data_IF_513223826486
#
_entry.id   IF_513223826486
#
_cell.length_a   1.000
_cell.length_b   1.000
_cell.length_c   1.000
_cell.angle_alpha   90.00
_cell.angle_beta   90.00
_cell.angle_gamma   90.00
#
_symmetry.space_group_name_H-M   'P 1'
#
loop_
_entity.id
_entity.type
_entity.pdbx_description
1 polymer ?
#
# COMPACT_ATOMS: atom_id res chain seq x y z
N UNK A 1 10.08 -0.80 8.13
CA UNK A 1 9.51 -0.27 7.30
C UNK A 1 10.46 -1.02 5.54
N UNK A 2 8.83 -0.90 5.02
CA UNK A 2 8.86 -1.78 3.67
C UNK A 2 10.30 -0.87 2.44
N UNK A 3 10.64 -1.55 1.74
CA UNK A 3 11.57 -0.85 0.79
C UNK A 3 10.67 -1.36 -0.77
N UNK A 4 10.68 0.20 -1.49
CA UNK A 4 10.41 0.50 -3.07
C UNK A 4 10.50 -0.81 -3.94
N UNK A 5 9.66 -1.69 -4.58
CA UNK A 5 9.76 -2.62 -5.26
C UNK A 5 9.85 -1.70 -6.50
N UNK A 6 8.51 -1.08 -7.31
CA UNK A 6 8.42 -0.37 -8.27
C UNK A 6 7.53 0.58 -7.96
N UNK A 7 7.55 1.57 -8.90
CA UNK A 7 6.83 2.72 -8.98
C UNK A 7 6.53 3.25 -10.47
N UNK A 8 5.10 3.96 -10.78
CA UNK A 8 5.00 4.75 -12.15
C UNK A 8 4.19 5.91 -12.26
N UNK A 9 4.49 6.61 -13.12
CA UNK A 9 3.94 8.14 -12.84
C UNK A 9 3.22 8.34 -14.34
N UNK A 10 1.98 8.57 -14.45
CA UNK A 10 1.11 8.64 -15.66
C UNK A 10 0.36 10.28 -15.48
N UNK A 11 0.79 11.26 -15.63
CA UNK A 11 0.67 12.64 -15.54
C UNK A 11 0.75 13.11 -13.68
N UNK A 12 0.03 13.66 -13.17
CA UNK A 12 0.02 13.58 -11.33
C UNK A 12 -0.86 12.33 -10.83
N UNK A 13 -0.85 11.32 -11.60
CA UNK A 13 -1.41 10.30 -10.41
C UNK A 13 0.42 9.07 -10.39
N UNK A 14 0.63 8.88 -9.52
CA UNK A 14 1.55 8.04 -8.86
C UNK A 14 0.98 6.72 -8.05
N UNK A 15 1.65 5.93 -8.55
CA UNK A 15 1.54 4.01 -8.39
C UNK A 15 2.95 3.89 -7.60
N UNK A 16 3.12 3.31 -6.64
CA UNK A 16 4.25 2.89 -6.18
C UNK A 16 4.15 1.55 -5.44
N UNK A 17 4.45 0.65 -4.95
CA UNK A 17 4.91 -0.43 -4.53
C UNK A 17 5.75 -1.26 -3.50
N UNK A 18 5.35 -1.48 -2.20
CA UNK A 18 6.56 -1.73 -1.31
C UNK A 18 6.16 -3.46 -0.57
N UNK A 19 7.09 -3.76 -0.31
CA UNK A 19 6.94 -5.28 0.22
C UNK A 19 7.26 -5.00 2.02
N UNK A 20 5.91 -5.67 1.82
CA UNK A 20 5.67 -5.26 3.56
C UNK A 20 6.51 -6.27 4.27
N UNK A 21 6.26 -8.01 4.02
CA UNK A 21 7.11 -8.80 4.52
C UNK A 21 6.87 -9.97 3.15
N UNK A 22 7.97 -11.30 3.07
CA UNK A 22 7.59 -12.03 1.98
C UNK A 22 5.77 -12.69 2.29
N UNK A 23 5.69 -12.24 0.16
CA UNK A 23 4.39 -12.50 -0.01
C UNK A 23 2.86 -11.64 0.34
N UNK A 24 3.81 -10.46 0.58
CA UNK A 24 2.34 -9.31 1.20
C UNK A 24 3.12 -8.04 0.42
N UNK A 25 2.38 -7.31 0.05
CA UNK A 25 2.46 -6.51 -1.14
C UNK A 25 1.69 -4.98 -0.56
N UNK A 26 2.23 -3.75 -0.29
CA UNK A 26 1.37 -2.47 -0.35
C UNK A 26 1.81 -1.98 -2.05
N UNK A 27 0.11 -1.74 -2.14
CA UNK A 27 0.21 -0.81 -3.37
C UNK A 27 -0.58 0.07 -2.57
N UNK A 28 0.53 1.56 -2.94
CA UNK A 28 0.01 3.31 -2.87
C UNK A 28 -0.59 3.63 -4.64
N UNK A 29 -1.71 4.20 -4.43
CA UNK A 29 -1.86 5.50 -5.71
C UNK A 29 -2.49 6.42 -5.05
N UNK A 30 -1.81 7.98 -6.01
CA UNK A 30 -1.90 9.08 -5.24
C UNK A 30 -2.08 9.94 -6.00
N UNK A 31 -2.38 10.93 -5.92
CA UNK A 31 -2.34 12.49 -6.48
C UNK A 31 -0.84 13.69 -6.65
N UNK A 32 0.02 13.18 -6.95
CA UNK A 32 1.16 14.06 -6.06
C UNK A 32 1.13 15.49 -6.34
N UNK A 33 0.30 16.34 -7.28
CA UNK A 33 -0.17 17.53 -7.08
C UNK A 33 -1.33 18.11 -5.60
N UNK A 34 -1.37 16.61 -4.95
CA UNK A 34 -1.69 16.61 -3.02
C UNK A 34 -1.14 16.25 -2.36
N UNK A 35 -0.72 15.38 -2.71
CA UNK A 35 0.00 14.52 -1.49
C UNK A 35 1.76 14.45 -2.13
N UNK A 36 2.73 14.63 -1.47
CA UNK A 36 3.65 13.82 -2.08
C UNK A 36 4.42 12.94 -1.07
N UNK A 37 4.77 11.62 -1.83
CA UNK A 37 5.80 10.48 -0.85
C UNK A 37 4.69 10.15 0.39
N UNK A 38 3.57 9.81 0.16
CA UNK A 38 2.36 10.00 1.01
C UNK A 38 2.72 8.28 2.04
N UNK A 39 2.46 8.32 3.57
CA UNK A 39 3.21 7.63 4.50
C UNK A 39 1.94 6.68 4.75
N UNK A 40 1.81 5.09 3.81
CA UNK A 40 0.81 4.30 4.22
C UNK A 40 0.92 3.99 5.55
N UNK A 41 1.49 3.76 6.33
CA UNK A 41 1.51 3.60 7.64
C UNK A 41 0.78 4.17 8.75
N UNK A 42 0.37 5.33 8.53
CA UNK A 42 -0.51 6.57 8.53
C UNK A 42 -1.95 6.59 8.14
N UNK A 43 -2.63 7.18 9.50
CA UNK A 43 -3.66 7.78 9.36
C UNK A 43 -4.16 8.90 8.08
N UNK A 44 -2.67 9.82 8.19
CA UNK A 44 -2.69 11.20 7.82
C UNK A 44 -2.06 10.89 6.08
N UNK A 45 -0.90 10.26 5.69
CA UNK A 45 -0.79 10.00 4.44
C UNK A 45 -1.35 9.02 3.49
N UNK A 46 -2.94 8.55 4.42
CA UNK A 46 -3.56 7.98 3.55
C UNK A 46 -5.13 8.54 3.14
N UNK A 47 -5.22 10.00 3.66
CA UNK A 47 -6.22 10.87 3.59
C UNK A 47 -6.85 10.97 2.18
N UNK A 48 -5.72 10.77 1.49
CA UNK A 48 -6.30 11.70 -0.05
C UNK A 48 -5.84 10.02 -1.17
N UNK A 49 -5.37 9.25 -0.41
CA UNK A 49 -4.32 8.03 -1.47
C UNK A 49 -6.18 6.63 -1.27
N UNK A 50 -5.44 5.84 -2.10
CA UNK A 50 -5.77 4.74 -2.92
C UNK A 50 -4.99 3.98 -2.23
N UNK A 51 -4.82 2.46 -1.19
CA UNK A 51 -4.26 2.00 -0.91
C UNK A 51 -4.29 0.66 -0.32
N UNK A 52 -4.36 -0.95 -1.45
CA UNK A 52 -4.36 -1.68 -1.23
C UNK A 52 -3.11 -2.91 -0.66
N UNK A 53 -3.34 -3.53 0.14
CA UNK A 53 -2.73 -4.69 0.54
C UNK A 53 -2.63 -6.19 -0.12
N UNK A 54 -1.89 -6.96 -0.95
CA UNK A 54 -2.41 -7.78 -1.69
C UNK A 54 -1.37 -9.54 -0.79
N UNK A 55 -1.94 -10.33 -1.13
CA UNK A 55 -0.78 -11.47 -0.33
C UNK A 55 -1.12 -12.24 -1.44
N UNK A 56 0.19 -12.88 -2.09
CA UNK A 56 0.96 -13.61 -2.87
C UNK A 56 0.56 -15.20 -2.28
N UNK A 57 -0.10 -16.22 -2.76
CA UNK A 57 -0.15 -17.34 -2.38
C UNK A 57 1.21 -17.81 -3.89
N UNK A 58 2.51 -18.25 -3.45
CA UNK A 58 3.45 -19.19 -3.92
C UNK A 58 3.28 -20.58 -4.37
N UNK A 59 2.61 -21.04 -3.54
CA UNK A 59 2.35 -22.38 -4.04
C UNK A 59 1.52 -22.57 -5.33
N UNK A 60 0.07 -21.67 -5.39
CA UNK A 60 -0.84 -21.82 -6.46
C UNK A 60 -0.71 -20.36 -7.01
N UNK A 61 0.10 -19.87 -7.29
CA UNK A 61 0.88 -18.75 -7.72
C UNK A 61 -0.45 -17.61 -8.38
N UNK A 62 -1.04 -17.49 -7.23
CA UNK A 62 -2.25 -16.35 -6.69
C UNK A 62 -2.07 -15.63 -6.27
N UNK A 63 -2.72 -13.86 -6.93
CA UNK A 63 -2.60 -12.84 -5.96
C UNK A 63 -3.80 -12.44 -5.73
N UNK A 64 -4.04 -12.06 -4.34
CA UNK A 64 -5.46 -11.94 -3.50
C UNK A 64 -5.51 -10.87 -2.77
N UNK A 65 -6.44 -10.08 -2.96
CA UNK A 65 -6.90 -8.79 -2.02
C UNK A 65 -6.65 -9.04 -0.42
N UNK A 66 -6.24 -8.48 0.64
CA UNK A 66 -5.93 -8.37 2.36
C UNK A 66 -6.32 -7.86 2.82
N UNK A 67 -6.42 -6.58 1.99
CA UNK A 67 -7.41 -5.18 2.31
C UNK A 67 -7.07 -4.39 1.56
N UNK A 68 -7.74 -3.58 1.37
CA UNK A 68 -8.44 -1.96 0.78
C UNK A 68 -8.66 -0.90 1.60
N UNK A 69 -7.76 0.19 1.72
CA UNK A 69 -8.07 1.57 2.68
C UNK A 69 -9.39 2.21 2.85
N UNK A 70 -9.84 1.70 1.60
CA UNK A 70 -11.56 2.27 1.33
C UNK A 70 -12.36 1.29 1.59
N UNK A 71 -12.26 0.18 2.34
CA UNK A 71 -13.03 -0.75 2.85
C UNK A 71 -12.90 -0.75 4.47
N UNK A 72 -11.65 -0.49 4.70
CA UNK A 72 -11.48 -0.56 5.89
C UNK A 72 -11.39 0.33 7.01
N UNK A 73 -10.91 1.50 5.87
CA UNK A 73 -10.79 2.69 6.75
C UNK A 73 -9.12 3.04 6.96
N UNK A 74 -8.52 4.35 6.82
CA UNK A 74 -7.16 4.87 6.27
C UNK A 74 -6.91 4.16 8.12
N UNK A 75 -7.16 4.51 9.20
CA UNK A 75 -6.62 3.90 10.32
C UNK A 75 -6.48 2.67 10.49
N UNK A 76 -7.23 1.57 10.01
CA UNK A 76 -7.09 0.10 10.40
C UNK A 76 -5.86 -0.38 9.38
N UNK A 77 -6.33 0.26 8.09
CA UNK A 77 -5.51 -0.38 7.21
C UNK A 77 -3.85 0.24 7.45
N UNK A 78 -3.39 1.41 7.98
CA UNK A 78 -2.17 1.77 8.38
C UNK A 78 -1.47 0.76 9.35
N UNK A 79 -2.26 0.58 10.12
CA UNK A 79 -2.02 -0.27 11.56
C UNK A 79 -1.77 -1.54 11.19
N UNK A 80 -2.55 -2.20 9.77
CA UNK A 80 -2.50 -3.70 9.13
C UNK A 80 -0.80 -3.52 8.59
N UNK A 81 -0.85 -2.62 7.64
CA UNK A 81 0.33 -2.49 6.56
C UNK A 81 1.69 -2.26 8.17
N UNK A 82 1.41 -1.26 9.02
CA UNK A 82 2.64 -1.38 10.04
C UNK A 82 2.96 -2.70 10.32
N UNK A 83 2.12 -3.10 11.15
CA UNK A 83 1.81 -4.92 11.91
C UNK A 83 2.70 -6.08 10.66
N UNK A 84 2.34 -5.98 9.05
CA UNK A 84 3.08 -6.72 8.52
C UNK A 84 3.82 -6.02 8.13
N UNK A 85 4.67 -4.80 8.22
CA UNK A 85 5.79 -4.56 7.88
C UNK A 85 7.34 -4.70 9.21
N UNK A 86 6.50 -4.85 10.01
CA UNK A 86 7.76 -4.89 11.16
C UNK A 86 7.47 -6.45 12.06
N UNK A 87 6.58 -7.24 11.39
CA UNK A 87 6.59 -8.58 11.95
C UNK A 87 7.31 -9.74 10.70
#
# INVERSE_FOLDING_TARGET
RGEEVAGYCNGSLTWETHYLKPDYFLALFYDDTKEKTPDPYTKRGLKDCQAWIFKYDRRHSRLSFQARNVEIGNKAFARLAHHLATE
#
